data_IF_208160668601
#
_entry.id   IF_208160668601
#
_cell.length_a   1.000
_cell.length_b   1.000
_cell.length_c   1.000
_cell.angle_alpha   90.00
_cell.angle_beta   90.00
_cell.angle_gamma   90.00
#
_symmetry.space_group_name_H-M   'P 1'
#
loop_
_entity.id
_entity.type
_entity.pdbx_description
1 polymer ?
#
# COMPACT_ATOMS: atom_id res chain seq x y z
N UNK A 1 20.65 9.06 -89.84
CA UNK A 1 18.76 8.81 -90.21
C UNK A 1 18.76 7.08 -89.34
N UNK A 2 18.98 6.30 -88.30
CA UNK A 2 17.76 5.80 -88.34
C UNK A 2 17.14 5.64 -86.66
N UNK A 3 15.97 4.88 -87.05
CA UNK A 3 14.74 4.21 -86.94
C UNK A 3 14.64 4.18 -84.73
N UNK A 4 13.53 4.39 -84.53
CA UNK A 4 13.32 4.64 -83.49
C UNK A 4 12.89 2.93 -82.97
N UNK A 5 13.57 2.90 -82.19
CA UNK A 5 12.35 1.79 -81.23
C UNK A 5 11.75 1.76 -80.38
N UNK A 6 10.50 1.70 -79.93
CA UNK A 6 9.71 1.80 -78.82
C UNK A 6 9.87 0.34 -77.88
N UNK A 7 10.13 0.82 -76.83
CA UNK A 7 10.07 -0.44 -75.91
C UNK A 7 8.78 -0.26 -75.27
N UNK A 8 8.25 -1.49 -74.61
CA UNK A 8 7.75 -2.29 -73.60
C UNK A 8 7.85 -1.79 -72.33
N UNK A 9 7.22 -1.17 -71.76
CA UNK A 9 7.63 -1.63 -70.31
C UNK A 9 5.78 -2.07 -69.73
N UNK A 10 5.59 -3.03 -69.53
CA UNK A 10 4.13 -3.66 -69.21
C UNK A 10 4.17 -3.05 -67.42
N UNK A 11 2.93 -2.64 -67.58
CA UNK A 11 2.21 -2.13 -66.11
C UNK A 11 2.47 -3.44 -65.46
N UNK A 12 2.99 -2.83 -64.04
CA UNK A 12 2.61 -3.74 -63.07
C UNK A 12 1.62 -3.12 -62.13
N UNK A 13 0.33 -3.48 -62.01
CA UNK A 13 -0.64 -3.00 -61.44
C UNK A 13 -0.03 -3.62 -59.66
N UNK A 14 0.30 -2.09 -59.13
CA UNK A 14 0.61 -2.87 -57.58
C UNK A 14 -0.89 -2.53 -56.99
N UNK A 15 -1.44 -3.73 -56.71
CA UNK A 15 -2.02 -3.75 -56.18
C UNK A 15 -1.75 -3.36 -54.67
N UNK A 16 -2.16 -2.30 -53.98
CA UNK A 16 -1.90 -1.92 -53.00
C UNK A 16 -2.88 -2.64 -52.00
N UNK A 17 -2.33 -3.38 -50.96
CA UNK A 17 -2.77 -4.48 -50.16
C UNK A 17 -3.47 -3.76 -49.37
N UNK A 18 -4.67 -3.95 -49.30
CA UNK A 18 -5.81 -3.11 -48.41
C UNK A 18 -5.03 -3.77 -46.72
N UNK A 19 -4.76 -2.46 -46.18
CA UNK A 19 -4.46 -2.55 -44.95
C UNK A 19 -5.82 -3.30 -44.09
N UNK A 20 -5.43 -4.06 -43.48
CA UNK A 20 -6.83 -4.87 -42.88
C UNK A 20 -7.46 -3.69 -42.16
N UNK A 21 -8.74 -3.34 -41.85
CA UNK A 21 -9.64 -2.54 -41.12
C UNK A 21 -8.74 -2.85 -39.62
N UNK A 22 -8.83 -2.22 -38.61
CA UNK A 22 -8.81 -2.44 -37.05
C UNK A 22 -9.46 -3.33 -36.27
N UNK A 23 -9.62 -4.62 -37.10
CA UNK A 23 -10.30 -5.88 -36.43
C UNK A 23 -9.59 -5.87 -35.05
N UNK A 24 -10.85 -5.74 -34.28
CA UNK A 24 -10.74 -6.70 -32.74
C UNK A 24 -9.58 -6.50 -31.73
N UNK A 25 -8.85 -5.44 -31.36
CA UNK A 25 -8.04 -5.77 -30.66
C UNK A 25 -8.90 -6.30 -29.29
N UNK A 26 -9.06 -7.58 -29.04
CA UNK A 26 -9.25 -8.29 -27.72
C UNK A 26 -8.66 -7.17 -26.91
N UNK A 27 -9.39 -6.77 -26.17
CA UNK A 27 -9.01 -6.11 -25.41
C UNK A 27 -9.07 -6.81 -23.89
N UNK A 28 -7.60 -6.76 -23.97
CA UNK A 28 -7.47 -7.89 -22.76
C UNK A 28 -7.52 -6.88 -21.51
N UNK A 29 -8.69 -7.27 -20.49
CA UNK A 29 -8.69 -5.69 -19.27
C UNK A 29 -7.27 -5.58 -18.83
N UNK A 30 -7.07 -4.43 -18.62
CA UNK A 30 -5.71 -4.59 -18.01
C UNK A 30 -5.59 -4.97 -17.02
N UNK A 31 -4.22 -5.54 -16.40
CA UNK A 31 -4.32 -6.65 -15.61
C UNK A 31 -4.32 -5.70 -14.07
N UNK A 32 -4.97 -6.67 -13.17
CA UNK A 32 -5.04 -5.87 -11.92
C UNK A 32 -3.47 -5.80 -11.20
N UNK A 33 -3.32 -5.00 -10.46
CA UNK A 33 -2.22 -4.82 -9.57
C UNK A 33 -2.64 -5.23 -7.85
N UNK A 34 -1.34 -6.21 -7.02
CA UNK A 34 -0.99 -6.23 -5.55
C UNK A 34 -0.04 -5.41 -5.59
N UNK A 35 -0.24 -4.14 -5.18
CA UNK A 35 1.00 -3.00 -4.63
C UNK A 35 1.43 -2.95 -3.32
N UNK A 36 2.52 -3.02 -2.75
CA UNK A 36 2.41 -2.97 -1.45
C UNK A 36 3.33 -1.70 -1.37
N UNK A 37 2.57 -0.74 -0.59
CA UNK A 37 3.64 0.59 -0.03
C UNK A 37 4.27 0.40 1.24
N UNK A 38 5.60 0.48 1.48
CA UNK A 38 5.71 0.42 2.87
C UNK A 38 6.78 1.89 3.21
N UNK A 39 6.52 1.99 4.60
CA UNK A 39 7.38 2.65 5.36
C UNK A 39 7.49 2.74 6.67
N UNK A 40 8.52 3.93 7.62
CA UNK A 40 8.31 3.64 8.79
C UNK A 40 7.42 4.76 9.72
N UNK A 41 7.33 4.44 10.93
CA UNK A 41 5.88 5.53 11.42
C UNK A 41 6.24 6.84 10.54
N UNK A 42 5.03 7.45 10.57
CA UNK A 42 4.97 8.83 10.30
C UNK A 42 5.33 9.43 8.72
N UNK A 43 5.38 8.62 8.42
CA UNK A 43 5.45 8.53 6.39
C UNK A 43 4.31 9.30 5.45
N UNK A 44 3.73 9.02 6.23
CA UNK A 44 2.34 9.54 5.44
C UNK A 44 1.65 8.44 4.78
N UNK A 45 1.52 7.11 5.24
CA UNK A 45 1.21 5.78 4.69
C UNK A 45 -0.17 6.11 4.07
N UNK A 46 -0.98 6.09 5.55
CA UNK A 46 -2.86 6.51 5.69
C UNK A 46 -3.18 7.68 4.88
N UNK A 47 -2.55 8.78 4.42
CA UNK A 47 -2.45 9.73 3.77
C UNK A 47 -2.78 9.56 2.11
N UNK A 48 -1.51 8.60 1.88
CA UNK A 48 -1.49 8.25 0.44
C UNK A 48 -2.55 7.42 -0.23
N UNK A 49 -2.67 5.82 1.25
CA UNK A 49 -4.12 5.74 0.64
C UNK A 49 -5.01 6.42 0.63
N UNK A 50 -5.52 7.19 1.30
CA UNK A 50 -6.59 8.14 1.20
C UNK A 50 -6.99 8.95 -0.06
N UNK A 51 -5.71 9.05 -0.47
CA UNK A 51 -5.75 9.98 -1.54
C UNK A 51 -6.03 9.25 -2.87
N UNK A 52 -5.54 8.11 -2.79
CA UNK A 52 -5.13 7.17 -3.77
C UNK A 52 -6.77 6.81 -3.90
N UNK A 53 -7.68 6.32 -3.00
CA UNK A 53 -8.64 5.93 -3.05
C UNK A 53 -10.06 7.43 -3.53
N UNK A 54 -9.41 8.50 -2.93
CA UNK A 54 -10.54 9.80 -3.53
C UNK A 54 -9.99 9.85 -4.84
N UNK A 55 -8.73 9.81 -5.77
CA UNK A 55 -8.11 9.80 -7.05
C UNK A 55 -9.58 8.67 -7.93
N UNK A 56 -8.93 7.41 -7.44
CA UNK A 56 -10.43 6.27 -7.71
C UNK A 56 -11.49 6.30 -8.06
N UNK A 57 -12.12 7.07 -6.65
CA UNK A 57 -13.42 7.16 -7.02
C UNK A 57 -13.92 8.32 -7.71
N UNK A 58 -13.11 9.71 -7.74
CA UNK A 58 -13.27 10.57 -9.31
C UNK A 58 -13.36 10.00 -10.71
N UNK A 59 -12.54 9.19 -10.74
CA UNK A 59 -12.61 7.65 -12.06
C UNK A 59 -14.53 7.16 -12.15
N UNK A 60 -15.22 7.06 -11.07
CA UNK A 60 -16.31 6.44 -11.31
C UNK A 60 -16.12 5.15 -10.77
N UNK A 61 -14.54 4.47 -10.15
CA UNK A 61 -14.29 3.15 -9.31
C UNK A 61 -14.90 2.94 -8.10
N UNK A 62 -15.54 1.92 -7.78
CA UNK A 62 -15.37 1.61 -6.16
C UNK A 62 -14.51 0.87 -5.72
N UNK A 63 -14.24 1.25 -4.33
CA UNK A 63 -13.17 0.19 -3.90
C UNK A 63 -13.66 0.45 -2.40
N UNK A 64 -12.90 -0.90 -1.59
CA UNK A 64 -13.07 -1.31 -0.44
C UNK A 64 -11.96 -0.35 0.59
N UNK A 65 -12.01 0.11 1.80
CA UNK A 65 -10.93 0.09 2.81
C UNK A 65 -10.80 -0.69 4.29
N UNK A 66 -9.88 -1.43 4.08
CA UNK A 66 -9.76 -2.47 5.06
C UNK A 66 -8.94 -1.83 5.84
N UNK A 67 -8.86 -1.93 7.33
CA UNK A 67 -8.07 -2.27 7.76
C UNK A 67 -7.32 -3.06 9.08
N UNK A 68 -6.48 -3.45 9.60
CA UNK A 68 -6.20 -4.40 10.68
C UNK A 68 -5.57 -3.53 11.73
N UNK A 69 -5.99 -4.05 12.79
CA UNK A 69 -5.44 -3.34 14.12
C UNK A 69 -5.79 -1.72 14.43
N UNK A 70 -7.12 -1.79 14.17
CA UNK A 70 -7.57 0.07 14.40
C UNK A 70 -7.61 -0.02 16.12
N UNK A 71 -6.60 1.69 15.89
CA UNK A 71 -6.27 1.89 17.20
C UNK A 71 -7.10 2.74 17.45
N UNK A 72 -7.88 3.27 16.86
CA UNK A 72 -9.22 4.11 17.12
C UNK A 72 -10.62 3.63 17.81
N UNK A 73 -10.64 2.54 17.95
CA UNK A 73 -11.90 1.33 18.32
C UNK A 73 -12.90 1.78 17.81
N UNK A 74 -12.61 1.85 16.51
CA UNK A 74 -14.14 1.85 15.67
C UNK A 74 -13.29 1.79 14.02
N UNK A 75 -14.22 0.67 13.31
CA UNK A 75 -13.31 0.99 11.94
C UNK A 75 -13.24 2.08 10.89
N UNK A 76 -12.34 2.79 11.42
CA UNK A 76 -11.89 3.91 10.86
C UNK A 76 -10.22 3.93 10.48
N UNK A 77 -9.96 4.19 9.28
CA UNK A 77 -8.83 4.79 9.00
C UNK A 77 -8.45 6.38 9.05
N UNK A 78 -7.64 6.54 10.23
CA UNK A 78 -7.51 7.97 10.49
C UNK A 78 -5.94 8.75 9.94
N UNK A 79 -5.86 9.96 9.57
CA UNK A 79 -4.51 9.99 9.16
C UNK A 79 -3.99 11.32 10.21
N UNK A 80 -2.94 11.56 10.77
CA UNK A 80 -2.63 12.35 11.84
C UNK A 80 -2.94 13.87 11.17
N UNK A 81 -2.83 13.96 9.60
CA UNK A 81 -3.67 15.34 9.51
C UNK A 81 -5.44 15.48 9.47
N UNK A 82 -6.02 14.70 10.30
CA UNK A 82 -7.49 14.78 10.89
C UNK A 82 -8.44 14.56 9.92
N UNK A 83 -7.85 13.65 8.29
CA UNK A 83 -8.81 12.80 7.34
C UNK A 83 -9.02 11.56 8.35
N UNK A 84 -10.47 11.56 8.02
CA UNK A 84 -11.32 9.86 8.69
C UNK A 84 -11.44 9.33 7.61
N UNK A 85 -11.50 8.15 7.03
CA UNK A 85 -12.78 7.38 6.75
C UNK A 85 -12.84 5.85 7.51
N UNK A 86 -14.38 5.73 6.88
CA UNK A 86 -15.23 4.44 7.52
C UNK A 86 -14.17 3.36 6.99
N UNK A 87 -14.25 1.93 7.73
CA UNK A 87 -13.01 1.04 7.01
C UNK A 87 -13.73 -0.26 7.69
N UNK A 88 -13.11 -1.12 7.06
CA UNK A 88 -13.37 -2.76 7.42
C UNK A 88 -12.22 -3.26 8.31
N UNK A 89 -12.81 -3.57 9.36
CA UNK A 89 -11.49 -4.18 10.08
C UNK A 89 -11.25 -5.92 9.78
N UNK A 90 -9.96 -5.90 9.26
CA UNK A 90 -9.76 -7.26 8.73
C UNK A 90 -9.55 -7.87 10.24
N UNK A 91 -10.33 -8.92 10.57
CA UNK A 91 -9.96 -9.98 11.64
C UNK A 91 -9.74 -11.17 11.53
N UNK A 92 -8.82 -12.05 12.06
CA UNK A 92 -8.47 -13.51 11.66
C UNK A 92 -8.79 -14.34 11.25
N UNK A 93 -10.74 -14.39 11.00
CA UNK A 93 -11.81 -14.82 10.88
C UNK A 93 -12.23 -14.58 9.34
N UNK A 94 -11.41 -13.32 9.16
CA UNK A 94 -12.64 -12.57 7.69
C UNK A 94 -11.69 -13.73 6.33
N UNK A 95 -12.56 -14.06 5.56
CA UNK A 95 -12.51 -13.95 4.50
C UNK A 95 -12.62 -13.00 3.76
N UNK A 96 -11.22 -12.46 2.72
CA UNK A 96 -11.81 -11.21 2.10
C UNK A 96 -11.89 -11.92 0.87
N UNK A 97 -11.73 -12.92 -0.05
CA UNK A 97 -12.15 -13.24 -1.51
C UNK A 97 -13.98 -12.89 -1.00
N UNK A 98 -14.70 -13.92 -0.11
CA UNK A 98 -15.81 -13.99 0.56
C UNK A 98 -16.78 -12.51 0.49
N UNK A 99 -15.66 -11.80 1.38
CA UNK A 99 -16.30 -9.75 1.33
C UNK A 99 -16.91 -10.01 0.30
N UNK A 100 -15.56 -9.27 -0.58
CA UNK A 100 -15.47 -9.15 -2.15
C UNK A 100 -16.95 -9.63 -2.84
N UNK A 101 -16.92 -10.94 -2.58
CA UNK A 101 -17.77 -11.72 -3.35
C UNK A 101 -19.67 -11.37 -2.69
N UNK A 102 -19.66 -11.04 -1.49
CA UNK A 102 -21.09 -10.79 -0.90
C UNK A 102 -21.18 -9.06 -1.46
N UNK A 103 -20.15 -8.22 -1.65
CA UNK A 103 -20.67 -6.99 -2.00
C UNK A 103 -21.37 -7.06 -3.01
N UNK A 104 -20.68 -7.80 -4.38
CA UNK A 104 -21.16 -7.80 -5.49
C UNK A 104 -22.64 -8.48 -5.85
N UNK A 105 -22.86 -9.80 -4.69
CA UNK A 105 -24.13 -10.64 -4.69
C UNK A 105 -25.32 -9.56 -4.07
N UNK A 106 -24.70 -8.44 -3.80
CA UNK A 106 -25.55 -7.27 -3.38
C UNK A 106 -26.21 -6.14 -4.59
N UNK A 107 -25.25 -6.34 -5.46
CA UNK A 107 -24.94 -5.54 -6.74
C UNK A 107 -24.23 -4.29 -6.91
N UNK A 108 -22.93 -4.50 -5.79
CA UNK A 108 -22.33 -3.25 -5.14
C UNK A 108 -20.87 -3.61 -6.27
N UNK A 109 -20.53 -2.55 -6.86
CA UNK A 109 -19.24 -3.01 -7.35
C UNK A 109 -17.80 -2.79 -6.65
N UNK A 110 -16.78 -3.53 -7.13
CA UNK A 110 -15.82 -3.66 -6.17
C UNK A 110 -14.69 -3.79 -6.95
N UNK A 111 -14.18 -2.32 -7.54
CA UNK A 111 -12.97 -2.60 -8.63
C UNK A 111 -11.18 -2.66 -8.33
N UNK A 112 -11.14 -2.38 -6.60
CA UNK A 112 -10.72 -2.06 -6.03
C UNK A 112 -9.78 -2.23 -4.58
N UNK A 113 -9.06 -2.83 -3.96
CA UNK A 113 -8.97 -2.89 -2.74
C UNK A 113 -7.79 -1.74 -1.69
N UNK A 114 -8.36 -1.11 -0.53
CA UNK A 114 -7.04 -0.63 0.01
C UNK A 114 -6.52 -0.95 0.91
N UNK A 115 -5.77 -1.80 1.55
CA UNK A 115 -5.24 -2.23 3.10
C UNK A 115 -4.44 -1.51 3.74
N UNK A 116 -5.01 -0.54 4.63
CA UNK A 116 -4.27 0.25 5.90
C UNK A 116 -3.75 -1.35 6.82
N UNK A 117 -2.39 -0.63 7.40
CA UNK A 117 -1.76 -1.61 8.19
C UNK A 117 -1.76 -3.34 8.03
N UNK A 118 -1.43 -2.75 6.75
CA UNK A 118 -1.17 -4.51 6.35
C UNK A 118 0.07 -5.31 6.43
N UNK A 119 1.01 -4.50 7.17
CA UNK A 119 2.12 -5.51 7.90
C UNK A 119 1.90 -6.44 8.69
N UNK A 120 0.58 -6.42 9.28
CA UNK A 120 -0.36 -7.51 10.08
C UNK A 120 -1.18 -8.17 9.64
N UNK A 121 -1.06 -8.31 8.44
CA UNK A 121 -2.10 -9.22 8.12
C UNK A 121 -1.81 -10.50 8.51
N UNK A 122 -2.32 -11.63 8.53
CA UNK A 122 -2.09 -13.06 8.32
C UNK A 122 -1.46 -13.18 6.68
N UNK A 123 -0.53 -14.33 6.85
CA UNK A 123 -0.25 -14.47 5.31
C UNK A 123 -1.29 -15.17 4.43
N UNK A 124 -2.58 -15.88 5.18
CA UNK A 124 -3.06 -16.51 4.16
C UNK A 124 -4.12 -15.09 3.58
N UNK A 125 -4.56 -14.16 4.40
CA UNK A 125 -5.02 -13.09 4.05
C UNK A 125 -4.16 -12.23 2.69
N UNK A 126 -3.15 -12.34 2.76
CA UNK A 126 -1.97 -11.91 1.84
C UNK A 126 -2.01 -12.69 0.17
N UNK A 127 -2.23 -14.19 0.64
CA UNK A 127 -2.94 -15.11 -0.15
C UNK A 127 -4.06 -14.68 -0.97
N UNK A 128 -4.89 -14.60 0.05
CA UNK A 128 -6.27 -13.89 -0.11
C UNK A 128 -6.38 -13.06 -1.02
N UNK A 129 -5.70 -11.81 -1.03
CA UNK A 129 -5.18 -10.68 -1.72
C UNK A 129 -4.64 -10.75 -2.93
N UNK A 130 -3.79 -11.72 -3.69
CA UNK A 130 -2.99 -12.06 -4.64
C UNK A 130 -4.79 -12.89 -5.34
N UNK A 131 -5.26 -13.77 -5.09
CA UNK A 131 -6.54 -14.85 -5.58
C UNK A 131 -6.98 -13.54 -6.09
N UNK A 132 -7.48 -12.54 -5.33
CA UNK A 132 -8.27 -11.76 -5.74
C UNK A 132 -7.49 -10.25 -6.72
N UNK A 133 -6.62 -10.50 -7.07
CA UNK A 133 -5.49 -9.45 -8.07
C UNK A 133 -6.14 -10.65 -9.65
N UNK A 134 -5.51 -11.92 -9.27
CA UNK A 134 -5.28 -12.76 -10.32
C UNK A 134 -6.62 -13.24 -10.80
N UNK A 135 -7.54 -13.72 -10.16
CA UNK A 135 -8.45 -14.34 -10.46
C UNK A 135 -10.12 -13.53 -10.66
N UNK A 136 -9.93 -12.69 -9.97
CA UNK A 136 -10.82 -11.38 -10.12
C UNK A 136 -11.13 -10.14 -10.29
N UNK A 137 -9.65 -10.19 -11.04
CA UNK A 137 -9.07 -8.52 -11.35
C UNK A 137 -9.53 -7.40 -10.63
N UNK A 138 -9.56 -7.41 -8.92
CA UNK A 138 -9.75 -6.25 -8.26
C UNK A 138 -8.53 -5.87 -7.98
N UNK A 139 -8.21 -4.79 -7.93
CA UNK A 139 -6.66 -3.64 -7.93
C UNK A 139 -6.38 -4.30 -6.58
N UNK A 140 -5.16 -3.96 -5.88
CA UNK A 140 -5.09 -4.44 -4.41
C UNK A 140 -4.12 -3.18 -3.91
N UNK A 141 -4.07 -2.43 -3.45
CA UNK A 141 -3.32 -1.05 -3.10
C UNK A 141 -3.49 -1.73 -1.04
N UNK A 142 -1.92 -2.23 -0.40
CA UNK A 142 -1.49 -2.52 0.44
C UNK A 142 -0.23 -1.49 1.35
N UNK A 143 -0.69 -0.72 2.12
CA UNK A 143 -0.26 0.42 3.13
C UNK A 143 0.33 -0.42 4.30
N UNK A 144 1.68 -0.18 5.04
CA UNK A 144 2.19 -0.75 5.64
C UNK A 144 3.95 -0.45 6.59
N UNK A 145 3.72 -0.94 7.39
CA UNK A 145 5.27 -1.09 8.15
C UNK A 145 5.95 -2.55 7.59
N UNK A 146 7.03 -2.40 7.37
CA UNK A 146 8.02 -3.78 6.61
C UNK A 146 8.64 -4.73 8.29
N UNK A 147 8.60 -3.75 9.02
CA UNK A 147 9.27 -4.22 10.52
C UNK A 147 8.82 -3.75 11.54
N UNK A 148 8.34 -4.61 12.44
CA UNK A 148 8.45 -3.96 13.82
C UNK A 148 8.96 -3.35 14.61
N UNK A 149 8.94 -3.43 15.57
CA UNK A 149 10.06 -2.42 16.70
C UNK A 149 11.11 -3.47 17.05
N UNK A 150 11.37 -4.66 16.60
CA UNK A 150 12.78 -5.37 16.64
C UNK A 150 13.22 -5.15 15.29
N UNK A 151 12.81 -4.47 14.64
CA UNK A 151 13.33 -4.54 12.92
C UNK A 151 13.41 -5.88 12.38
N UNK A 152 12.14 -6.53 12.94
CA UNK A 152 11.85 -8.01 11.91
C UNK A 152 11.10 -7.56 11.54
N UNK A 153 10.93 -8.71 10.13
CA UNK A 153 9.65 -8.22 8.96
C UNK A 153 8.31 -8.26 9.49
N UNK A 154 7.24 -8.18 9.54
CA UNK A 154 5.94 -8.62 10.03
C UNK A 154 5.69 -9.43 9.04
N UNK A 155 4.69 -10.65 9.64
CA UNK A 155 3.95 -11.76 8.92
C UNK A 155 3.68 -11.08 7.42
N UNK A 156 2.26 -10.30 7.78
CA UNK A 156 2.12 -9.83 6.22
C UNK A 156 2.75 -8.61 5.15
N UNK A 157 3.74 -8.40 5.70
CA UNK A 157 4.59 -7.30 4.79
C UNK A 157 5.88 -8.44 4.46
N UNK A 158 6.11 -9.61 5.32
CA UNK A 158 6.85 -10.73 4.36
C UNK A 158 6.54 -11.53 3.42
N UNK A 159 5.06 -11.49 3.46
CA UNK A 159 4.20 -12.11 2.31
C UNK A 159 3.60 -11.21 1.35
N UNK A 160 3.63 -9.97 1.67
CA UNK A 160 3.14 -8.68 0.82
C UNK A 160 4.87 -9.23 -0.61
N UNK A 161 6.12 -9.09 0.34
CA UNK A 161 7.31 -8.37 -0.59
C UNK A 161 7.70 -9.98 -1.36
N UNK A 162 6.71 -11.12 -0.80
CA UNK A 162 6.93 -12.75 -1.56
C UNK A 162 6.46 -12.33 -3.12
N UNK A 163 5.15 -11.86 -2.90
CA UNK A 163 4.04 -11.87 -3.97
C UNK A 163 3.40 -10.38 -4.89
N UNK A 164 3.79 -9.49 -4.09
CA UNK A 164 3.32 -8.13 -4.68
C UNK A 164 4.31 -7.73 -5.91
N UNK A 165 3.22 -7.32 -7.05
CA UNK A 165 3.95 -7.10 -8.39
C UNK A 165 4.59 -5.91 -8.13
N UNK A 166 4.60 -4.73 -7.58
CA UNK A 166 5.11 -3.98 -7.21
C UNK A 166 5.53 -3.50 -5.68
N UNK A 167 6.61 -3.41 -5.36
CA UNK A 167 7.19 -2.93 -3.62
C UNK A 167 7.33 -1.92 -3.93
N UNK A 168 6.92 -0.48 -3.44
CA UNK A 168 7.41 0.97 -3.38
C UNK A 168 7.38 1.36 -1.48
N UNK A 169 8.86 1.76 -1.77
CA UNK A 169 8.97 2.53 -0.71
C UNK A 169 8.86 4.48 -0.55
N UNK A 170 7.57 4.42 0.36
CA UNK A 170 7.16 6.05 -0.01
C UNK A 170 8.28 6.81 0.27
N UNK A 171 8.30 7.73 -0.25
CA UNK A 171 9.29 8.64 -0.58
C UNK A 171 9.31 10.00 0.56
N UNK A 172 8.15 10.04 1.35
CA UNK A 172 8.53 10.56 2.51
C UNK A 172 9.58 10.77 3.80
N UNK A 173 10.52 11.26 3.33
CA UNK A 173 11.69 11.10 4.23
C UNK A 173 10.95 11.69 6.27
N UNK A 174 11.09 10.80 7.02
CA UNK A 174 11.42 10.37 8.43
C UNK A 174 12.86 11.07 8.74
N UNK A 175 12.85 11.30 9.49
CA UNK A 175 14.21 12.11 10.29
C UNK A 175 14.72 11.21 11.78
N UNK A 176 15.62 10.93 11.59
CA UNK A 176 16.15 10.78 12.91
C UNK A 176 16.09 12.28 13.76
N UNK A 177 16.51 11.83 15.11
CA UNK A 177 17.20 13.39 15.74
C UNK A 177 18.23 13.70 15.40
N UNK A 178 19.49 13.17 14.71
CA UNK A 178 20.59 13.56 14.18
C UNK A 178 20.80 14.07 12.91
N UNK A 179 19.24 13.99 12.25
CA UNK A 179 18.94 14.58 10.38
C UNK A 179 19.21 13.75 9.71
N UNK A 180 19.79 12.33 9.94
CA UNK A 180 19.83 11.00 8.92
C UNK A 180 18.52 10.57 8.99
N UNK A 181 18.30 9.96 7.84
CA UNK A 181 16.80 9.32 7.37
C UNK A 181 16.71 7.96 8.78
N UNK A 182 15.76 7.97 8.88
CA UNK A 182 14.95 7.11 9.98
C UNK A 182 14.55 6.41 9.56
N UNK A 183 14.47 4.92 9.59
CA UNK A 183 13.93 3.16 9.20
C UNK A 183 13.59 2.25 10.06
N UNK A 184 13.83 2.58 11.58
CA UNK A 184 13.55 1.99 12.57
C UNK A 184 12.74 2.39 13.69
N UNK A 185 11.30 1.58 13.78
CA UNK A 185 10.32 2.25 14.51
C UNK A 185 10.72 1.59 16.26
N UNK A 186 11.50 2.69 16.96
CA UNK A 186 11.77 1.96 17.97
C UNK A 186 10.77 1.92 18.87
N UNK A 187 10.51 1.24 19.80
CA UNK A 187 9.59 1.27 21.05
C UNK A 187 10.14 1.48 22.18
N UNK A 188 9.98 2.45 23.11
CA UNK A 188 10.52 3.57 23.80
C UNK A 188 9.59 2.96 25.34
N UNK A 189 10.22 2.19 26.27
CA UNK A 189 9.31 2.34 27.83
C UNK A 189 10.30 2.48 28.61
N UNK A 190 9.85 3.92 29.82
CA UNK A 190 10.70 3.97 30.87
C UNK A 190 12.09 4.45 30.44
N UNK A 191 11.67 5.56 29.14
CA UNK A 191 13.29 5.76 28.17
C UNK A 191 14.07 5.01 27.98
N UNK A 192 14.18 3.85 27.71
CA UNK A 192 14.67 3.22 26.84
C UNK A 192 14.21 2.40 26.00
N UNK A 193 14.96 2.14 24.95
CA UNK A 193 14.72 1.17 23.53
C UNK A 193 14.48 -0.44 24.33
N UNK A 194 12.99 -0.92 24.08
CA UNK A 194 12.99 -2.08 24.25
C UNK A 194 12.98 -3.26 23.22
N UNK A 195 13.25 -4.58 22.99
CA UNK A 195 13.36 -5.44 21.83
C UNK A 195 12.70 -6.35 22.24
N UNK A 196 11.65 -6.46 23.61
CA UNK A 196 10.91 -7.74 24.12
C UNK A 196 9.50 -7.04 24.31
N UNK A 197 8.73 -8.02 24.19
CA UNK A 197 7.33 -8.00 24.50
C UNK A 197 6.58 -8.07 23.14
N UNK A 198 5.19 -8.20 23.02
CA UNK A 198 4.22 -8.45 21.64
C UNK A 198 4.70 -7.60 20.87
N UNK A 199 4.33 -8.24 19.44
CA UNK A 199 4.42 -7.16 18.03
C UNK A 199 4.02 -6.22 18.52
N UNK A 200 2.44 -6.26 18.43
CA UNK A 200 1.04 -5.10 18.75
C UNK A 200 1.12 -4.83 20.33
N UNK A 201 1.22 -3.72 20.54
CA UNK A 201 0.58 -3.09 21.36
C UNK A 201 -0.49 -2.62 20.92
N UNK A 202 -1.68 -2.86 21.42
CA UNK A 202 -3.17 -1.86 20.69
C UNK A 202 -3.01 -1.80 22.42
N UNK A 203 -2.57 -0.33 22.12
CA UNK A 203 -3.04 1.36 22.77
C UNK A 203 -1.71 2.17 22.57
N UNK A 204 -2.00 2.88 21.73
CA UNK A 204 -1.15 4.32 22.77
C UNK A 204 -1.91 5.30 23.78
N UNK A 205 -3.18 4.03 25.14
CA UNK A 205 -3.74 4.48 26.13
C UNK A 205 -3.72 3.35 26.93
N UNK A 206 -3.15 1.75 26.89
CA UNK A 206 -2.93 1.26 27.92
C UNK A 206 -1.45 1.61 28.86
N UNK A 207 -1.85 2.47 29.53
CA UNK A 207 -1.08 3.08 31.20
C UNK A 207 -1.02 1.08 31.21
N UNK A 208 -0.16 0.04 30.91
CA UNK A 208 0.57 -0.93 31.76
C UNK A 208 1.48 -0.55 32.99
N UNK A 209 0.84 -0.32 33.60
CA UNK A 209 1.77 -0.19 34.89
C UNK A 209 2.14 1.01 35.09
N UNK A 210 1.65 2.04 34.69
CA UNK A 210 2.12 3.65 34.79
C UNK A 210 3.47 3.93 33.86
N UNK A 211 4.22 2.87 33.02
CA UNK A 211 4.99 3.03 32.09
C UNK A 211 4.68 4.29 30.90
N UNK A 212 4.85 5.21 30.58
CA UNK A 212 5.20 6.21 29.22
C UNK A 212 5.45 4.58 28.31
N UNK A 213 4.72 4.41 27.22
CA UNK A 213 5.00 3.72 25.66
C UNK A 213 5.14 4.75 24.76
N UNK A 214 6.00 4.91 23.94
CA UNK A 214 6.08 5.54 22.58
C UNK A 214 7.18 4.88 21.62
N UNK A 215 6.82 5.46 20.37
CA UNK A 215 7.53 5.14 19.67
C UNK A 215 8.30 6.33 19.09
N UNK A 216 9.50 6.06 18.29
CA UNK A 216 10.71 7.10 17.77
C UNK A 216 11.37 6.57 16.81
N UNK A 217 11.34 7.29 15.63
CA UNK A 217 11.67 6.37 14.40
C UNK A 217 13.14 6.90 14.21
N UNK A 218 14.20 6.18 14.74
CA UNK A 218 15.63 6.04 14.11
C UNK A 218 16.28 5.79 12.84
N UNK A 219 17.80 6.59 12.76
CA UNK A 219 18.57 5.90 11.84
C UNK A 219 19.37 4.85 12.25
N UNK A 220 19.43 3.93 11.66
CA UNK A 220 19.89 2.08 11.99
C UNK A 220 20.99 2.40 12.97
N UNK A 221 21.86 3.40 12.96
CA UNK A 221 22.98 3.24 13.87
C UNK A 221 22.55 3.60 15.38
N UNK A 222 21.86 4.92 15.71
CA UNK A 222 20.92 4.93 16.81
C UNK A 222 19.89 3.76 17.39
N UNK A 223 19.14 3.64 16.92
CA UNK A 223 19.07 2.13 16.70
C UNK A 223 19.27 1.08 17.68
N UNK A 224 20.69 0.37 17.10
CA UNK A 224 21.34 -0.26 17.35
C UNK A 224 21.87 0.24 18.74
N UNK A 225 22.80 1.41 18.60
CA UNK A 225 23.32 1.76 20.31
C UNK A 225 22.07 1.70 20.96
N UNK A 226 20.88 2.31 21.27
CA UNK A 226 19.79 2.25 22.11
C UNK A 226 19.78 4.07 22.44
N UNK A 227 20.25 4.64 21.16
CA UNK A 227 20.49 6.44 21.70
C UNK A 227 19.09 6.82 21.01
N UNK A 228 18.92 7.46 22.25
CA UNK A 228 17.61 8.18 22.00
C UNK A 228 17.56 9.58 21.66
N UNK A 229 17.21 10.25 20.92
CA UNK A 229 16.73 11.71 21.14
C UNK A 229 16.31 12.53 22.47
N UNK A 230 16.25 13.31 22.32
CA UNK A 230 15.17 13.96 23.61
C UNK A 230 13.86 14.27 22.81
N UNK A 231 13.35 13.92 23.20
CA UNK A 231 11.57 14.51 23.19
C UNK A 231 11.31 15.62 22.92
N UNK A 232 10.81 15.50 21.55
CA UNK A 232 10.48 16.94 21.19
C UNK A 232 9.52 17.24 21.49
N UNK A 233 9.20 17.92 22.15
CA UNK A 233 8.33 18.62 22.50
C UNK A 233 7.28 18.82 21.26
N UNK A 234 6.23 18.05 20.76
CA UNK A 234 5.05 18.13 20.08
C UNK A 234 4.60 19.45 20.36
N UNK A 235 5.82 20.26 18.70
CA UNK A 235 4.77 21.50 18.40
C UNK A 235 3.61 20.96 18.16
N UNK A 236 2.25 21.24 17.99
CA UNK A 236 1.08 21.07 17.86
C UNK A 236 1.05 22.43 16.87
N UNK A 237 1.58 21.83 15.39
CA UNK A 237 1.08 22.69 14.56
C UNK A 237 -0.26 23.39 14.23
N UNK A 238 -0.28 24.16 15.44
CA UNK A 238 -1.98 25.01 15.01
C UNK A 238 -1.34 25.78 13.37
N UNK A 239 -2.24 25.09 12.49
CA UNK A 239 -2.53 25.89 11.13
C UNK A 239 -3.79 27.01 11.46
N UNK A 240 -2.83 27.87 11.29
CA UNK A 240 -3.81 29.32 11.56
C UNK A 240 -4.39 30.01 9.99
#
# INVERSE_FOLDING_TARGET
VPANRADRFGGRDSALAAVPAAGNRREFPMPAHLKFFYGPMDCGKSTLALQMDHNHARQGRSGLILTRYDRSGGALVTTRVGLSHDAIEVTDELNLCGLVRQHWALGRRVDYLIVDEAGFLNPEHVDQLAELVDEYHVDVYCFGLATDFRSQLLPGAKRLMELADAICEIQVEVLCWCGLPGRHNARVIGGRITREGDTVLVADTVATGGHDVRYQVLCRAHYRRGELGQPTLGEQLTLD
#
